data_IF_985448587870
#
_entry.id   IF_985448587870
#
_cell.length_a   1.000
_cell.length_b   1.000
_cell.length_c   1.000
_cell.angle_alpha   90.00
_cell.angle_beta   90.00
_cell.angle_gamma   90.00
#
_symmetry.space_group_name_H-M   'P 1'
#
loop_
_entity.id
_entity.type
_entity.pdbx_description
1 polymer ?
#
# COMPACT_ATOMS: atom_id res chain seq x y z
N UNK A 1 6.91 -15.90 8.27
CA UNK A 1 6.82 -14.11 8.56
C UNK A 1 7.28 -13.45 9.97
N UNK A 2 6.99 -13.87 11.33
CA UNK A 2 7.31 -13.67 12.19
C UNK A 2 8.92 -13.26 12.65
N UNK A 3 10.04 -13.85 12.23
CA UNK A 3 11.06 -13.44 12.18
C UNK A 3 11.40 -12.67 11.45
N UNK A 4 11.03 -12.35 10.12
CA UNK A 4 11.38 -11.14 9.25
C UNK A 4 10.81 -10.18 9.78
N UNK A 5 9.23 -10.08 10.38
CA UNK A 5 8.78 -9.07 11.19
C UNK A 5 9.61 -8.34 12.05
N UNK A 6 10.01 -9.18 12.95
CA UNK A 6 10.67 -8.61 14.51
C UNK A 6 12.01 -8.26 13.73
N UNK A 7 13.01 -8.60 12.54
CA UNK A 7 13.73 -7.81 12.22
C UNK A 7 13.52 -6.23 11.57
N UNK A 8 12.15 -5.92 11.35
CA UNK A 8 11.60 -4.84 10.75
C UNK A 8 11.22 -3.97 12.31
N UNK A 9 10.87 -4.93 13.24
CA UNK A 9 10.66 -3.97 14.69
C UNK A 9 11.91 -3.57 15.53
N UNK A 10 12.91 -4.98 15.32
CA UNK A 10 14.00 -4.10 15.62
C UNK A 10 15.03 -3.53 15.27
N UNK A 11 14.52 -3.18 13.92
CA UNK A 11 15.61 -2.21 13.15
C UNK A 11 14.25 -0.53 13.78
N UNK A 12 13.79 -0.81 14.17
CA UNK A 12 12.63 0.66 14.59
C UNK A 12 11.73 1.07 13.49
N UNK A 13 11.54 0.42 12.67
CA UNK A 13 11.08 0.54 11.36
C UNK A 13 9.34 0.49 11.82
N UNK A 14 9.06 -0.91 12.06
CA UNK A 14 7.49 -0.80 12.60
C UNK A 14 7.63 -0.88 14.17
N UNK A 15 6.36 -0.45 14.81
CA UNK A 15 6.25 -0.70 16.03
C UNK A 15 5.08 -1.72 16.79
N UNK A 16 5.05 -2.19 17.45
CA UNK A 16 3.58 -2.80 18.10
C UNK A 16 2.61 -1.60 18.89
N UNK A 17 1.38 -1.93 18.06
CA UNK A 17 0.09 -1.03 18.83
C UNK A 17 -0.76 -2.17 19.17
N UNK A 18 -2.18 -1.46 19.94
CA UNK A 18 -3.11 -1.93 20.21
C UNK A 18 -3.65 -2.50 18.42
N UNK A 19 -4.66 -3.71 18.87
CA UNK A 19 -5.17 -3.97 17.59
C UNK A 19 -6.46 -2.95 17.13
N UNK A 20 -7.07 -2.34 16.23
CA UNK A 20 -8.15 -1.47 16.06
C UNK A 20 -8.57 -1.65 14.94
N UNK A 21 -9.78 -2.61 14.83
CA UNK A 21 -10.45 -2.69 13.62
C UNK A 21 -11.81 -1.93 12.84
N UNK A 22 -11.66 -1.09 13.69
CA UNK A 22 -12.67 -0.45 13.50
C UNK A 22 -11.46 0.65 12.36
N UNK A 23 -10.88 1.10 13.26
CA UNK A 23 -9.54 2.56 11.98
C UNK A 23 -9.25 1.66 11.31
N UNK A 24 -8.90 -0.08 11.03
CA UNK A 24 -8.67 -0.55 9.95
C UNK A 24 -9.62 -0.83 8.55
N UNK A 25 -10.86 -0.68 9.23
CA UNK A 25 -11.90 -0.93 8.28
C UNK A 25 -12.33 0.63 7.73
N UNK A 26 -12.46 1.77 8.42
CA UNK A 26 -12.25 3.18 8.00
C UNK A 26 -10.84 3.09 6.67
N UNK A 27 -9.69 2.90 7.26
CA UNK A 27 -8.40 2.92 6.44
C UNK A 27 -8.87 2.28 5.27
N UNK A 28 -9.01 0.74 5.01
CA UNK A 28 -9.62 0.44 3.90
C UNK A 28 -10.56 0.83 2.93
N UNK A 29 -12.08 1.68 3.61
CA UNK A 29 -13.06 2.59 3.16
C UNK A 29 -12.35 3.14 2.57
N UNK A 30 -11.52 4.33 2.98
CA UNK A 30 -10.58 5.23 2.28
C UNK A 30 -9.94 4.79 1.02
N UNK A 31 -9.30 3.43 0.90
CA UNK A 31 -8.57 2.97 0.25
C UNK A 31 -8.94 2.67 -1.09
N UNK A 32 -10.71 2.22 -0.98
CA UNK A 32 -11.51 2.01 -1.91
C UNK A 32 -12.15 3.20 -2.85
N UNK A 33 -12.06 4.13 -2.25
CA UNK A 33 -12.66 5.61 -2.72
C UNK A 33 -11.51 6.11 -3.36
N UNK A 34 -10.16 6.11 -2.64
CA UNK A 34 -8.89 6.44 -3.97
C UNK A 34 -9.23 5.49 -5.07
N UNK A 35 -9.38 4.36 -4.98
CA UNK A 35 -9.44 3.54 -6.50
C UNK A 35 -10.58 3.78 -6.97
N UNK A 36 -11.59 4.41 -6.72
CA UNK A 36 -12.88 4.94 -7.68
C UNK A 36 -12.72 6.10 -8.43
N UNK A 37 -11.68 6.91 -7.47
CA UNK A 37 -11.56 8.51 -7.99
C UNK A 37 -9.94 8.03 -9.10
N UNK A 38 -8.90 7.29 -8.93
CA UNK A 38 -8.24 7.12 -9.85
C UNK A 38 -8.40 6.56 -10.78
N UNK A 39 -9.74 6.03 -10.77
CA UNK A 39 -10.58 5.28 -12.53
C UNK A 39 -11.35 6.67 -12.93
N UNK A 40 -11.94 7.36 -12.42
CA UNK A 40 -12.72 8.84 -12.78
C UNK A 40 -11.43 9.13 -13.23
N UNK A 41 -10.16 9.87 -13.03
CA UNK A 41 -9.41 10.80 -13.87
C UNK A 41 -8.29 10.24 -14.42
N UNK A 42 -8.24 9.19 -14.66
CA UNK A 42 -7.53 8.12 -14.98
C UNK A 42 -6.45 8.81 -16.58
N UNK A 43 -7.77 9.12 -17.40
CA UNK A 43 -7.58 9.64 -18.54
C UNK A 43 -6.89 11.24 -18.48
N UNK A 44 -7.55 11.54 -17.96
CA UNK A 44 -7.29 13.31 -17.59
C UNK A 44 -6.16 13.33 -17.02
N UNK A 45 -6.00 12.78 -15.85
CA UNK A 45 -4.79 13.44 -15.03
C UNK A 45 -3.98 12.10 -15.04
N UNK A 46 -3.19 11.82 -15.44
CA UNK A 46 -2.71 10.43 -15.42
C UNK A 46 -1.63 9.93 -14.05
N UNK A 47 -0.53 10.83 -13.57
CA UNK A 47 0.09 11.36 -12.97
C UNK A 47 -0.69 11.24 -11.35
N UNK A 48 -1.97 12.24 -11.22
CA UNK A 48 -2.86 12.50 -10.28
C UNK A 48 -3.65 11.06 -9.75
N UNK A 49 -3.99 10.21 -11.02
CA UNK A 49 -4.64 8.45 -10.69
C UNK A 49 -3.84 7.94 -10.40
N UNK A 50 -2.29 8.15 -10.63
CA UNK A 50 -1.14 7.16 -9.88
C UNK A 50 -1.07 7.46 -8.58
N UNK A 51 -0.73 8.56 -8.56
CA UNK A 51 -1.10 9.14 -6.43
C UNK A 51 -1.95 8.33 -5.91
N UNK A 52 -3.59 8.44 -6.45
CA UNK A 52 -4.38 7.90 -6.22
C UNK A 52 -4.25 6.40 -5.90
N UNK A 53 -3.91 5.66 -6.78
CA UNK A 53 -3.74 4.16 -6.56
C UNK A 53 -2.79 3.37 -6.17
N UNK A 54 -1.47 4.15 -5.87
CA UNK A 54 -0.89 4.20 -5.03
C UNK A 54 -0.86 4.27 -3.32
N UNK A 55 -1.77 5.61 -3.41
CA UNK A 55 -2.29 6.14 -2.08
C UNK A 55 -3.21 4.97 -1.09
N UNK A 56 -4.40 4.23 -2.46
CA UNK A 56 -5.26 2.89 -1.84
C UNK A 56 -4.49 2.01 -1.30
N UNK A 57 -3.75 1.56 -1.88
CA UNK A 57 -2.37 -0.04 -1.72
C UNK A 57 -2.12 0.68 -0.21
N UNK A 58 -1.10 1.74 -0.34
CA UNK A 58 -0.83 1.85 1.24
C UNK A 58 -1.34 2.16 2.23
N UNK A 59 -2.43 2.90 2.11
CA UNK A 59 -4.32 2.59 2.84
C UNK A 59 -4.65 1.25 3.29
N UNK A 60 -4.58 0.46 2.34
CA UNK A 60 -4.65 -0.92 2.69
C UNK A 60 -3.98 -1.81 3.48
N UNK A 61 -2.63 -1.52 3.03
CA UNK A 61 -1.58 -2.22 4.01
C UNK A 61 -1.41 -1.70 5.20
N UNK A 62 -1.61 -0.48 5.21
CA UNK A 62 -1.81 0.39 6.62
C UNK A 62 -2.99 -0.29 7.08
N UNK A 63 -4.53 -0.53 6.89
CA UNK A 63 -5.28 -1.14 7.31
C UNK A 63 -4.96 -2.61 7.91
N UNK A 64 -4.56 -3.65 7.29
CA UNK A 64 -3.80 -4.97 7.69
C UNK A 64 -3.38 -4.63 8.66
N UNK A 65 -1.89 -3.63 8.85
CA UNK A 65 -1.20 -3.50 10.06
C UNK A 65 -2.01 -3.33 11.10
N UNK A 66 -3.18 -2.10 11.12
CA UNK A 66 -3.64 -1.92 12.20
C UNK A 66 -4.68 -3.41 12.84
N UNK A 67 -5.38 -3.84 12.07
CA UNK A 67 -5.92 -4.77 11.77
C UNK A 67 -5.30 -6.35 13.09
N UNK A 68 -3.54 -6.08 12.33
CA UNK A 68 -2.65 -6.84 13.29
C UNK A 68 -2.35 -6.59 14.46
N UNK A 69 -2.06 -5.26 14.67
CA UNK A 69 -1.61 -4.68 15.90
C UNK A 69 -0.15 -4.16 15.66
N UNK A 70 0.02 -3.37 14.40
CA UNK A 70 1.32 -2.99 13.77
C UNK A 70 0.96 -1.16 13.72
N UNK A 71 1.96 -0.63 13.30
CA UNK A 71 2.18 0.45 12.62
C UNK A 71 3.71 0.47 12.25
N UNK A 72 3.92 1.99 10.97
CA UNK A 72 5.04 2.52 10.92
C UNK A 72 5.48 3.55 12.03
N UNK A 73 6.54 3.07 11.99
CA UNK A 73 6.97 4.37 13.49
C UNK A 73 6.55 5.59 12.73
N UNK A 74 6.81 6.67 13.24
CA UNK A 74 6.61 7.75 12.10
C UNK A 74 7.28 8.87 12.27
N UNK A 75 8.58 8.67 13.38
CA UNK A 75 9.76 9.55 13.03
C UNK A 75 10.70 9.01 12.72
N UNK A 76 10.90 7.61 11.29
CA UNK A 76 11.40 7.32 10.82
C UNK A 76 11.71 7.86 9.65
N UNK A 77 12.56 7.72 9.12
CA UNK A 77 12.86 8.03 7.01
C UNK A 77 12.13 6.92 6.95
N UNK A 78 11.83 6.75 5.71
CA UNK A 78 11.73 5.75 5.14
C UNK A 78 10.42 4.89 5.41
N UNK A 79 9.24 5.72 5.82
CA UNK A 79 8.44 4.49 6.41
C UNK A 79 7.54 3.74 5.56
N UNK A 80 7.27 4.22 4.26
CA UNK A 80 6.95 3.82 2.65
C UNK A 80 7.45 2.72 2.43
N UNK A 81 9.17 2.75 2.47
CA UNK A 81 9.71 1.24 2.88
C UNK A 81 8.85 0.56 3.45
N UNK A 82 9.33 0.66 4.54
CA UNK A 82 8.88 -0.29 5.57
C UNK A 82 7.54 -0.79 5.12
N UNK A 83 6.52 0.07 4.89
CA UNK A 83 5.35 -0.26 4.98
C UNK A 83 5.31 -1.36 3.28
N UNK A 84 6.22 -1.20 2.32
CA UNK A 84 6.75 -2.54 1.12
C UNK A 84 7.14 -3.44 1.67
N UNK A 85 7.98 -3.69 2.58
CA UNK A 85 8.49 -4.69 3.06
C UNK A 85 7.91 -5.41 4.30
N UNK A 86 6.92 -4.98 4.44
CA UNK A 86 5.63 -5.97 5.46
C UNK A 86 4.87 -6.28 4.75
N UNK A 87 3.80 -5.28 3.28
CA UNK A 87 3.52 -5.84 2.26
C UNK A 87 3.65 -7.55 1.96
N UNK A 88 5.27 -7.42 1.70
CA UNK A 88 6.09 -8.39 1.06
C UNK A 88 5.52 -9.95 1.83
N UNK A 89 6.12 -9.09 3.28
CA UNK A 89 5.63 -10.60 4.09
C UNK A 89 4.63 -10.64 4.74
N UNK A 90 3.51 -9.73 4.47
CA UNK A 90 2.10 -10.48 5.23
C UNK A 90 1.66 -10.69 4.06
N UNK A 91 1.54 -9.97 2.57
CA UNK A 91 0.28 -10.76 2.08
C UNK A 91 1.32 -11.60 0.93
N UNK A 92 2.61 -11.43 0.61
CA UNK A 92 3.58 -11.99 -0.45
C UNK A 92 2.95 -13.52 -0.95
N UNK A 93 2.61 -14.29 0.04
CA UNK A 93 2.87 -15.85 -0.57
C UNK A 93 1.33 -15.88 -0.60
N UNK A 94 0.39 -15.04 -0.12
CA UNK A 94 -1.15 -15.10 -0.65
C UNK A 94 -1.61 -15.36 -2.53
N UNK A 95 -3.17 -15.07 -2.56
CA UNK A 95 -3.67 -15.42 -3.97
C UNK A 95 -3.11 -13.98 -4.50
N UNK A 96 -2.58 -12.83 -4.06
CA UNK A 96 -2.35 -11.59 -4.30
C UNK A 96 -1.22 -11.39 -4.10
N UNK A 97 -0.23 -12.45 -3.74
CA UNK A 97 1.10 -11.98 -3.49
C UNK A 97 1.93 -11.35 -4.78
N UNK A 98 1.78 -11.56 -5.94
CA UNK A 98 2.47 -10.80 -6.67
C UNK A 98 2.70 -9.37 -6.59
N UNK A 99 0.99 -8.69 -6.61
CA UNK A 99 0.76 -7.55 -6.37
C UNK A 99 1.56 -6.81 -5.07
N UNK A 100 1.23 -7.66 -4.32
CA UNK A 100 1.48 -7.08 -3.07
C UNK A 100 2.97 -7.16 -2.73
N UNK A 101 3.97 -8.00 -3.45
CA UNK A 101 5.28 -7.49 -3.41
C UNK A 101 5.38 -6.19 -4.44
N UNK A 102 4.88 -5.91 -5.54
CA UNK A 102 4.63 -4.99 -6.52
C UNK A 102 4.71 -3.60 -6.07
N UNK A 103 4.17 -3.60 -5.19
CA UNK A 103 3.86 -2.27 -4.12
C UNK A 103 5.32 -1.45 -4.10
N UNK A 104 6.23 -1.96 -3.47
CA UNK A 104 7.75 -1.23 -3.80
C UNK A 104 7.92 -0.65 -4.92
N UNK A 105 7.82 -1.09 -6.21
CA UNK A 105 7.87 -0.56 -7.43
C UNK A 105 7.00 0.81 -8.01
N UNK A 106 5.30 0.42 -7.38
CA UNK A 106 4.60 1.57 -7.46
C UNK A 106 5.03 3.11 -6.50
N UNK A 107 5.46 2.41 -5.27
CA UNK A 107 6.58 3.82 -4.55
C UNK A 107 7.52 4.69 -5.02
N UNK A 108 7.98 3.72 -6.22
CA UNK A 108 9.53 4.23 -6.55
C UNK A 108 8.73 5.34 -7.98
N UNK A 109 7.30 4.51 -8.52
CA UNK A 109 7.33 4.89 -9.93
C UNK A 109 6.42 6.35 -9.42
N UNK A 110 5.91 6.30 -8.41
CA UNK A 110 5.64 7.65 -7.62
C UNK A 110 6.50 8.79 -7.68
N UNK A 111 7.41 8.14 -6.74
CA UNK A 111 8.41 9.26 -6.17
C UNK A 111 9.32 9.79 -7.55
N UNK A 112 9.34 9.41 -8.70
CA UNK A 112 9.52 10.04 -9.98
C UNK A 112 9.04 10.86 -10.47
N UNK A 113 7.64 10.21 -10.42
CA UNK A 113 6.78 11.15 -11.31
C UNK A 113 6.05 12.57 -10.36
N UNK A 114 6.82 12.36 -9.12
CA UNK A 114 6.32 13.57 -8.12
C UNK A 114 7.40 14.84 -8.32
N UNK A 115 8.60 14.32 -8.73
CA UNK A 115 10.13 14.74 -8.54
C UNK A 115 10.35 15.52 -9.96
N UNK A 116 9.41 14.71 -11.02
CA UNK A 116 9.11 15.42 -12.61
C UNK A 116 10.48 14.64 -13.35
N UNK A 117 11.15 13.23 -12.87
CA UNK A 117 11.78 12.60 -13.56
C UNK A 117 11.75 11.74 -14.30
N UNK A 118 9.69 11.74 -14.23
CA UNK A 118 9.31 10.61 -15.36
C UNK A 118 8.37 11.38 -15.32
N UNK A 119 7.25 10.87 -16.29
CA UNK A 119 5.47 11.22 -17.26
C UNK A 119 4.73 10.01 -16.94
N UNK A 120 4.06 9.35 -16.02
CA UNK A 120 3.64 8.70 -16.27
C UNK A 120 2.36 8.73 -16.92
N UNK A 121 2.30 7.51 -18.02
CA UNK A 121 1.50 7.63 -19.07
C UNK A 121 0.56 6.80 -18.55
N UNK A 122 -0.91 6.66 -19.37
CA UNK A 122 -2.36 6.02 -18.87
C UNK A 122 -1.91 4.33 -19.23
N UNK A 123 -0.89 3.35 -19.77
CA UNK A 123 -0.55 2.58 -19.51
C UNK A 123 -0.51 1.86 -18.42
N UNK A 124 0.83 2.85 -17.60
CA UNK A 124 1.26 2.41 -16.51
C UNK A 124 0.10 2.55 -15.27
N UNK A 125 -0.78 3.56 -15.24
CA UNK A 125 -1.71 4.02 -14.48
C UNK A 125 -2.75 2.47 -14.50
N UNK A 126 -3.00 2.03 -15.92
CA UNK A 126 -3.85 0.92 -16.12
C UNK A 126 -3.17 -0.12 -15.31
N UNK A 127 -2.31 -0.53 -15.71
CA UNK A 127 -1.58 -2.11 -15.21
C UNK A 127 -1.48 -1.55 -13.53
N UNK A 128 -1.05 -0.53 -12.97
CA UNK A 128 -0.94 -0.94 -11.38
C UNK A 128 -1.96 -0.42 -10.89
N UNK A 129 -2.69 -0.45 -11.76
CA UNK A 129 -3.98 0.01 -10.66
C UNK A 129 -5.59 -1.46 -10.68
N UNK A 130 -4.43 -2.30 -11.74
CA UNK A 130 -4.77 -3.73 -11.22
C UNK A 130 -4.50 -4.54 -10.29
N UNK A 131 -2.95 -3.96 -9.60
CA UNK A 131 -2.42 -4.18 -8.67
C UNK A 131 -2.86 -3.60 -7.59
N UNK A 132 -3.26 -2.17 -7.56
CA UNK A 132 -3.38 -1.83 -6.04
C UNK A 132 -4.64 -2.27 -5.63
N UNK A 133 -5.89 -2.37 -6.89
CA UNK A 133 -6.91 -3.35 -6.71
C UNK A 133 -6.85 -4.58 -5.69
N UNK A 134 -5.80 -5.42 -6.40
CA UNK A 134 -5.62 -6.51 -6.11
C UNK A 134 -5.11 -6.76 -4.55
N UNK A 135 -4.48 -5.42 -4.13
CA UNK A 135 -3.97 -5.56 -2.17
C UNK A 135 -4.71 -5.20 -1.78
N UNK A 136 -6.29 -4.24 -1.88
CA UNK A 136 -7.13 -3.96 -1.78
C UNK A 136 -7.86 -4.98 -1.48
N UNK A 137 -8.33 -5.62 -1.99
CA UNK A 137 -8.83 -7.01 -2.33
C UNK A 137 -8.28 -8.20 -1.23
N UNK A 138 -6.87 -8.31 -1.31
CA UNK A 138 -5.83 -8.88 -0.44
C UNK A 138 -6.50 -8.89 1.35
N UNK A 139 -6.43 -7.43 1.58
CA UNK A 139 -6.49 -6.91 2.85
C UNK A 139 -8.63 -7.48 3.37
N UNK A 140 -8.84 -7.14 2.52
CA UNK A 140 -10.55 -7.34 2.59
C UNK A 140 -10.52 -8.82 2.99
N UNK A 141 -10.09 -9.61 2.64
CA UNK A 141 -10.17 -11.05 1.82
C UNK A 141 -9.99 -11.45 3.92
N UNK A 142 -8.62 -11.00 4.36
CA UNK A 142 -8.00 -11.04 5.48
C UNK A 142 -8.72 -10.72 7.16
N UNK A 143 -9.74 -9.59 6.49
CA UNK A 143 -10.80 -9.39 7.58
C UNK A 143 -11.53 -10.15 7.74
N UNK A 144 -12.39 -10.96 6.85
CA UNK A 144 -13.20 -12.30 6.74
C UNK A 144 -13.67 -13.04 7.82
#
# INVERSE_FOLDING_TARGET
MSLDLEALIGKGRVERVEADASAARDRLDEARHHLDSAVLIAKTDPAGAYSLLYDAARKAIDAHMLMSGYRVTKSRLGGHEATARYAALALGSGSHGESARRFDRMRRNRNRSEYGAWQIGRSTVEADLVHARAIVEAVDESFG
#
